data_IF_580584930672
#
_entry.id   IF_580584930672
#
_cell.length_a   1.000
_cell.length_b   1.000
_cell.length_c   1.000
_cell.angle_alpha   90.00
_cell.angle_beta   90.00
_cell.angle_gamma   90.00
#
_symmetry.space_group_name_H-M   'P 1'
#
loop_
_entity.id
_entity.type
_entity.pdbx_description
1 polymer ?
#
# COMPACT_ATOMS: atom_id res chain seq x y z
N UNK A 1 -66.75 29.41 62.67
CA UNK A 1 -65.75 28.97 61.61
C UNK A 1 -64.46 28.60 62.51
N UNK A 2 -64.57 27.63 61.73
CA UNK A 2 -63.50 26.81 61.70
C UNK A 2 -62.58 26.91 61.01
N UNK A 3 -61.21 27.02 61.31
CA UNK A 3 -60.32 26.93 60.61
C UNK A 3 -59.33 25.58 60.44
N UNK A 4 -59.42 25.18 59.27
CA UNK A 4 -58.39 24.15 59.29
C UNK A 4 -57.40 24.53 58.86
N UNK A 5 -56.18 23.79 59.70
CA UNK A 5 -54.58 24.53 58.92
C UNK A 5 -54.14 22.83 58.54
N UNK A 6 -53.61 22.98 57.47
CA UNK A 6 -52.88 22.48 56.59
C UNK A 6 -51.44 22.13 56.64
N UNK A 7 -50.86 21.01 57.35
CA UNK A 7 -49.17 20.79 57.22
C UNK A 7 -48.87 20.48 56.06
N UNK A 8 -48.11 20.75 55.37
CA UNK A 8 -47.24 20.68 54.30
C UNK A 8 -46.21 19.80 54.81
N UNK A 9 -45.84 18.74 54.78
CA UNK A 9 -44.85 17.49 54.98
C UNK A 9 -44.21 17.58 53.60
N UNK A 10 -42.78 18.63 53.92
CA UNK A 10 -41.71 18.43 52.31
C UNK A 10 -41.22 17.15 52.67
N UNK A 11 -41.25 16.08 51.87
CA UNK A 11 -40.21 15.16 51.45
C UNK A 11 -38.87 15.82 50.82
N UNK A 12 -38.13 15.59 51.06
CA UNK A 12 -36.54 16.37 50.70
C UNK A 12 -36.06 14.64 50.06
N UNK A 13 -36.66 14.31 48.44
CA UNK A 13 -35.38 13.64 48.19
C UNK A 13 -34.34 13.86 47.50
N UNK A 14 -33.10 13.66 48.70
CA UNK A 14 -31.65 13.73 47.64
C UNK A 14 -31.68 12.54 46.45
N UNK A 15 -31.65 13.34 45.05
CA UNK A 15 -31.24 12.59 44.05
C UNK A 15 -29.85 12.74 43.85
N UNK A 16 -29.33 11.73 43.99
CA UNK A 16 -27.64 11.14 43.88
C UNK A 16 -27.63 11.31 42.10
N UNK A 17 -27.35 12.88 41.69
CA UNK A 17 -26.88 12.88 40.98
C UNK A 17 -25.40 12.01 40.04
N UNK A 18 -25.28 10.76 40.06
CA UNK A 18 -24.39 10.05 39.68
C UNK A 18 -24.11 10.88 37.85
N UNK A 19 -23.25 11.82 37.85
CA UNK A 19 -22.18 12.29 36.92
C UNK A 19 -21.43 11.52 36.39
N UNK A 20 -21.97 10.33 35.59
CA UNK A 20 -20.89 9.15 34.52
C UNK A 20 -19.88 10.08 34.24
N UNK A 21 -18.91 10.81 34.74
CA UNK A 21 -17.90 10.91 33.78
C UNK A 21 -17.42 10.17 32.97
N UNK A 22 -18.07 9.84 31.66
CA UNK A 22 -17.63 8.93 30.52
C UNK A 22 -16.64 10.39 30.23
N UNK A 23 -15.31 10.10 30.45
CA UNK A 23 -14.01 10.81 29.69
C UNK A 23 -14.44 9.52 28.38
N UNK A 24 -14.17 10.50 27.33
CA UNK A 24 -14.10 9.66 26.18
C UNK A 24 -12.72 9.35 25.99
N UNK A 25 -12.04 8.18 26.14
CA UNK A 25 -10.81 7.88 25.99
C UNK A 25 -10.57 8.42 25.04
N UNK A 26 -9.36 9.37 24.77
CA UNK A 26 -8.39 9.51 23.58
C UNK A 26 -8.04 8.48 23.01
N UNK A 27 -8.52 8.40 22.33
CA UNK A 27 -8.55 7.22 20.89
C UNK A 27 -6.94 8.26 20.19
N UNK A 28 -6.03 7.21 19.89
CA UNK A 28 -4.73 7.20 19.21
C UNK A 28 -5.09 6.92 17.88
N UNK A 29 -4.52 8.77 16.95
CA UNK A 29 -4.74 7.90 15.25
C UNK A 29 -3.34 7.44 15.40
N UNK A 30 -2.94 6.76 14.38
CA UNK A 30 -2.04 5.95 13.79
C UNK A 30 -2.10 6.29 11.79
N UNK A 31 -1.46 7.17 11.77
CA UNK A 31 -1.51 7.52 10.04
C UNK A 31 -0.89 6.52 9.19
N UNK A 32 -0.97 5.68 8.64
CA UNK A 32 -0.03 4.13 7.67
C UNK A 32 -0.49 5.06 6.28
N UNK A 33 0.52 5.30 5.69
CA UNK A 33 0.96 5.29 4.33
C UNK A 33 1.11 4.23 3.58
N UNK A 34 0.85 3.40 2.92
CA UNK A 34 1.23 2.34 2.38
C UNK A 34 0.82 2.20 0.75
N UNK A 35 2.03 1.31 0.41
CA UNK A 35 2.04 1.69 -1.60
C UNK A 35 0.22 0.77 -2.14
N UNK A 36 -0.30 1.16 -2.54
CA UNK A 36 -1.68 0.99 -3.68
C UNK A 36 -1.80 -0.23 -3.75
N UNK A 37 -0.84 -1.89 -3.57
CA UNK A 37 -1.39 -2.78 -3.73
C UNK A 37 -1.55 -3.19 -2.71
N UNK A 38 -1.10 -2.64 -1.35
CA UNK A 38 -1.78 -3.09 -0.13
C UNK A 38 -3.27 -2.74 0.75
N UNK A 39 -3.88 -1.93 -0.05
CA UNK A 39 -5.02 -1.60 0.06
C UNK A 39 -5.71 -2.49 0.97
N UNK A 40 -6.24 -3.44 0.23
CA UNK A 40 -7.22 -3.98 0.48
C UNK A 40 -6.92 -5.05 1.86
N UNK A 41 -5.72 -5.97 1.58
CA UNK A 41 -4.99 -6.30 2.88
C UNK A 41 -4.74 -5.49 3.87
N UNK A 42 -4.43 -4.02 3.89
CA UNK A 42 -4.36 -3.05 5.14
C UNK A 42 -5.80 -2.65 5.57
N UNK A 43 -6.70 -2.45 4.69
CA UNK A 43 -7.80 -2.33 5.65
C UNK A 43 -8.44 -3.52 6.46
N UNK A 44 -8.42 -4.34 5.74
CA UNK A 44 -8.72 -5.96 6.85
C UNK A 44 -7.53 -5.98 7.90
N UNK A 45 -6.87 -5.64 8.01
CA UNK A 45 -5.29 -5.50 8.53
C UNK A 45 -5.95 -4.48 9.69
N UNK A 46 -5.96 -3.07 9.63
CA UNK A 46 -6.55 -2.43 10.77
C UNK A 46 -8.17 -2.48 11.21
N UNK A 47 -8.95 -3.15 10.44
CA UNK A 47 -10.27 -3.20 11.08
C UNK A 47 -10.47 -4.06 12.09
N UNK A 48 -9.48 -5.29 11.65
CA UNK A 48 -9.19 -6.41 13.53
C UNK A 48 -7.95 -5.90 14.12
N UNK A 49 -6.96 -5.46 13.76
CA UNK A 49 -6.59 -4.78 15.05
C UNK A 49 -7.27 -4.34 15.69
N UNK A 50 -8.20 -3.02 15.32
CA UNK A 50 -9.30 -2.38 15.62
C UNK A 50 -10.48 -2.87 16.96
N UNK A 51 -10.85 -4.14 16.18
CA UNK A 51 -11.55 -5.05 17.18
C UNK A 51 -11.20 -5.12 18.30
N UNK A 52 -9.57 -5.56 18.33
CA UNK A 52 -8.77 -5.82 19.77
C UNK A 52 -8.38 -4.69 20.83
N UNK A 53 -8.10 -3.42 19.72
CA UNK A 53 -7.16 -2.25 20.41
C UNK A 53 -8.88 -1.29 20.05
N UNK A 54 -9.61 -0.69 21.00
CA UNK A 54 -10.73 0.28 20.24
C UNK A 54 -10.06 1.49 20.73
N UNK A 55 -8.86 1.66 21.42
CA UNK A 55 -8.25 2.87 21.61
C UNK A 55 -7.66 3.17 20.38
N UNK A 56 -7.17 2.34 19.37
CA UNK A 56 -6.11 2.61 18.61
C UNK A 56 -7.27 3.30 16.89
N UNK A 57 -7.25 4.12 16.35
CA UNK A 57 -7.86 3.94 14.77
C UNK A 57 -6.74 4.80 13.82
N UNK A 58 -7.21 4.18 12.72
CA UNK A 58 -6.14 4.19 11.40
C UNK A 58 -6.89 5.33 10.30
N UNK A 59 -5.65 6.29 9.97
CA UNK A 59 -5.67 7.02 8.75
C UNK A 59 -5.12 6.48 7.66
N UNK A 60 -5.35 5.71 6.90
CA UNK A 60 -4.95 5.10 5.88
C UNK A 60 -4.50 6.18 4.51
N UNK A 61 -3.48 6.06 3.78
CA UNK A 61 -3.03 6.60 2.42
C UNK A 61 -2.65 5.84 1.45
N UNK A 62 -3.04 5.65 0.70
CA UNK A 62 -3.06 4.73 -0.49
C UNK A 62 -2.51 5.33 -1.74
N UNK A 63 -0.85 5.30 -1.99
CA UNK A 63 -0.56 5.53 -3.83
C UNK A 63 0.56 4.51 -3.98
N UNK A 64 1.53 5.35 -5.02
CA UNK A 64 2.69 4.56 -5.18
C UNK A 64 3.76 5.23 -4.31
N UNK A 65 4.75 4.09 -3.95
CA UNK A 65 5.52 4.13 -2.85
C UNK A 65 6.47 5.75 -3.31
N UNK A 66 6.93 5.93 -4.08
CA UNK A 66 7.18 7.51 -4.84
C UNK A 66 6.54 8.00 -4.22
N UNK A 67 4.93 8.79 -4.61
CA UNK A 67 4.71 9.52 -4.33
C UNK A 67 4.11 9.69 -2.56
N UNK A 68 3.85 8.60 -1.85
CA UNK A 68 4.23 8.89 -0.43
C UNK A 68 5.03 8.61 0.54
N UNK A 69 6.72 8.74 -0.28
CA UNK A 69 7.56 9.01 0.16
C UNK A 69 7.85 10.80 0.21
N UNK A 70 7.99 10.77 -1.33
CA UNK A 70 7.44 12.41 -1.52
C UNK A 70 6.90 13.02 -0.59
N UNK A 71 5.33 13.10 -0.21
CA UNK A 71 4.77 13.50 0.31
C UNK A 71 5.18 13.47 2.03
N UNK A 72 5.85 12.13 2.49
CA UNK A 72 6.52 11.95 3.89
C UNK A 72 8.15 13.11 3.67
N UNK A 73 8.56 13.35 2.73
CA UNK A 73 9.49 14.22 2.63
C UNK A 73 9.31 15.57 2.91
N UNK A 74 7.96 16.09 2.37
CA UNK A 74 7.34 17.28 2.22
C UNK A 74 6.79 17.60 3.35
N UNK A 75 6.68 16.96 4.41
CA UNK A 75 6.14 17.09 5.87
C UNK A 75 4.77 16.71 6.02
N UNK A 76 4.26 16.01 5.21
CA UNK A 76 3.09 15.02 5.40
C UNK A 76 3.16 13.96 6.47
N UNK A 77 1.72 13.81 7.62
CA UNK A 77 2.02 13.29 8.76
C UNK A 77 2.12 11.82 8.49
N UNK A 78 3.06 11.24 8.63
CA UNK A 78 2.96 9.64 8.72
C UNK A 78 3.72 8.72 9.77
N UNK A 79 2.66 7.41 10.48
CA UNK A 79 3.62 7.41 11.09
C UNK A 79 3.94 5.49 11.46
N UNK A 80 3.30 4.95 10.03
CA UNK A 80 3.82 3.57 9.17
C UNK A 80 3.66 3.83 7.53
N UNK A 81 5.20 3.73 7.36
CA UNK A 81 5.41 3.41 5.60
C UNK A 81 5.48 1.77 5.30
N UNK A 82 4.79 1.95 4.48
CA UNK A 82 4.85 0.44 3.74
C UNK A 82 5.11 0.57 2.41
N UNK A 83 6.40 0.21 2.39
CA UNK A 83 6.67 0.21 0.58
C UNK A 83 6.21 -1.11 -0.29
N UNK A 84 5.82 -0.72 -1.56
CA UNK A 84 6.52 -1.86 -2.43
C UNK A 84 7.58 -1.85 -3.00
N UNK A 85 9.21 -1.56 -2.87
CA UNK A 85 9.88 -1.35 -3.16
C UNK A 85 11.26 -0.89 -2.21
N UNK A 86 12.23 -1.27 -2.02
CA UNK A 86 13.62 -0.86 -1.46
C UNK A 86 13.75 -0.08 -1.28
N UNK A 87 13.77 0.71 -2.26
CA UNK A 87 14.40 1.75 -2.72
C UNK A 87 14.03 3.72 -1.99
N UNK A 88 12.68 3.32 -1.68
CA UNK A 88 12.12 4.18 -1.31
C UNK A 88 12.12 4.32 0.06
N UNK A 89 12.08 2.83 0.52
CA UNK A 89 12.52 2.75 2.19
C UNK A 89 14.32 3.05 2.67
N UNK A 90 14.91 3.32 1.47
CA UNK A 90 16.12 3.02 1.60
C UNK A 90 16.66 4.55 1.85
N UNK A 91 15.80 5.72 0.75
CA UNK A 91 15.75 6.70 1.04
C UNK A 91 15.06 7.52 1.96
N UNK A 92 14.29 6.88 2.23
CA UNK A 92 13.53 7.56 4.20
C UNK A 92 14.86 7.43 4.75
N UNK A 93 15.42 6.27 4.90
CA UNK A 93 16.36 5.96 5.84
C UNK A 93 17.60 6.58 5.80
N UNK A 94 17.82 6.73 5.35
CA UNK A 94 18.79 7.56 4.88
C UNK A 94 19.08 9.29 5.47
N UNK A 95 17.44 9.80 5.76
CA UNK A 95 17.02 10.84 6.61
C UNK A 95 16.58 12.09 5.55
N UNK A 96 15.40 12.69 6.59
CA UNK A 96 14.98 13.57 5.66
C UNK A 96 14.19 14.90 6.45
N UNK A 97 13.97 16.23 6.06
CA UNK A 97 13.80 17.26 6.95
C UNK A 97 12.83 16.76 7.21
N UNK A 98 12.72 16.87 8.76
CA UNK A 98 11.35 16.92 10.33
C UNK A 98 11.05 15.48 10.08
N UNK A 99 11.96 14.50 9.96
CA UNK A 99 11.40 12.91 10.50
C UNK A 99 12.49 12.14 10.36
N UNK A 100 12.34 10.56 10.49
CA UNK A 100 13.31 9.63 10.04
C UNK A 100 12.23 8.63 10.57
N UNK A 101 12.77 7.46 9.80
CA UNK A 101 12.89 6.14 10.30
C UNK A 101 13.44 5.69 11.63
N UNK A 102 12.42 5.08 12.38
CA UNK A 102 12.09 4.67 13.61
C UNK A 102 13.52 3.54 13.97
N UNK A 103 14.77 3.85 14.61
CA UNK A 103 15.64 2.82 14.86
C UNK A 103 15.10 2.05 15.21
N UNK A 104 15.79 0.15 14.47
CA UNK A 104 15.42 -0.78 14.42
C UNK A 104 13.68 -1.19 14.21
N UNK A 105 13.24 -0.43 13.94
CA UNK A 105 11.50 -1.00 13.52
C UNK A 105 11.25 -1.06 12.00
N UNK A 106 12.56 -1.00 11.22
CA UNK A 106 12.36 -1.37 10.18
C UNK A 106 12.53 -2.92 9.39
N UNK A 107 10.90 -3.73 8.77
CA UNK A 107 11.35 -5.23 8.65
C UNK A 107 11.19 -4.85 6.88
N UNK A 108 11.58 -5.85 6.62
CA UNK A 108 11.58 -6.39 5.23
C UNK A 108 10.42 -7.42 5.22
N UNK A 109 9.37 -7.39 5.24
CA UNK A 109 8.26 -7.96 5.70
C UNK A 109 7.26 -8.92 4.61
N UNK A 110 7.54 -8.62 3.53
CA UNK A 110 6.28 -9.21 2.63
C UNK A 110 7.52 -9.58 1.25
N UNK A 111 7.39 -10.48 0.58
CA UNK A 111 7.63 -10.87 -1.04
C UNK A 111 6.36 -11.05 -2.20
N UNK A 112 6.47 -10.41 -2.97
CA UNK A 112 5.53 -10.25 -4.71
C UNK A 112 6.13 -10.65 -5.65
N UNK A 113 5.26 -11.00 -6.40
CA UNK A 113 5.74 -11.13 -7.93
C UNK A 113 5.31 -10.47 -8.93
N UNK A 114 5.78 -9.56 -9.94
CA UNK A 114 5.18 -9.20 -10.79
C UNK A 114 4.59 -10.24 -12.00
N UNK A 115 3.29 -9.56 -12.31
CA UNK A 115 2.81 -10.06 -14.01
C UNK A 115 2.25 -9.61 -14.52
N UNK A 116 2.68 -10.13 -15.63
CA UNK A 116 2.08 -9.40 -16.82
C UNK A 116 0.94 -10.14 -17.21
N UNK A 117 -0.39 -9.01 -17.53
CA UNK A 117 -1.75 -9.36 -17.32
C UNK A 117 -2.16 -9.00 -18.71
N UNK A 118 -3.45 -9.07 -18.95
CA UNK A 118 -4.52 -9.09 -19.84
C UNK A 118 -5.99 -9.16 -19.19
N UNK A 119 -6.87 -8.48 -20.17
CA UNK A 119 -8.30 -8.42 -19.69
C UNK A 119 -8.78 -9.66 -20.14
N UNK A 120 -9.47 -10.02 -19.20
CA UNK A 120 -10.47 -11.64 -19.49
C UNK A 120 -10.64 -12.03 -20.70
N UNK A 121 -10.95 -12.67 -21.30
CA UNK A 121 -11.07 -13.40 -22.62
C UNK A 121 -10.54 -12.49 -23.64
N UNK A 122 -9.18 -11.75 -23.31
CA UNK A 122 -8.68 -11.26 -24.72
C UNK A 122 -7.98 -12.39 -25.86
N UNK A 123 -8.06 -11.78 -26.96
CA UNK A 123 -7.51 -12.37 -28.16
C UNK A 123 -5.78 -11.62 -28.51
N UNK A 124 -5.78 -11.04 -27.38
CA UNK A 124 -4.12 -10.96 -27.38
C UNK A 124 -3.29 -11.91 -27.83
N UNK A 125 -2.23 -11.88 -28.30
CA UNK A 125 -1.06 -12.24 -29.31
C UNK A 125 0.32 -12.72 -28.02
N UNK A 126 0.00 -11.89 -26.89
CA UNK A 126 1.27 -12.33 -25.87
C UNK A 126 0.61 -13.29 -25.30
N UNK A 127 1.94 -13.99 -25.43
CA UNK A 127 1.95 -15.42 -24.64
C UNK A 127 3.08 -15.57 -23.28
N UNK A 128 4.00 -14.97 -23.58
CA UNK A 128 4.72 -14.40 -22.56
C UNK A 128 5.35 -12.71 -22.60
N UNK A 129 6.14 -12.78 -21.30
CA UNK A 129 7.11 -11.01 -21.47
C UNK A 129 8.19 -11.23 -22.47
N UNK A 130 8.58 -11.94 -23.34
CA UNK A 130 9.57 -11.83 -24.16
C UNK A 130 9.37 -11.35 -25.72
N UNK A 131 7.39 -12.18 -25.94
CA UNK A 131 7.14 -11.60 -27.02
C UNK A 131 6.19 -10.47 -26.86
N UNK A 132 6.12 -9.27 -25.67
CA UNK A 132 5.53 -8.32 -25.60
C UNK A 132 5.61 -7.08 -26.26
N UNK A 133 6.04 -6.79 -27.41
CA UNK A 133 5.96 -6.28 -28.74
C UNK A 133 5.00 -6.55 -29.55
N UNK A 134 4.38 -7.74 -29.18
CA UNK A 134 2.99 -7.93 -29.93
C UNK A 134 1.61 -7.70 -29.83
N UNK A 135 1.80 -6.93 -28.29
CA UNK A 135 0.75 -5.95 -28.52
C UNK A 135 0.63 -4.75 -29.02
N UNK A 136 -0.99 -4.36 -28.86
CA UNK A 136 -1.45 -3.07 -29.48
C UNK A 136 -0.98 -1.88 -28.55
N UNK A 137 -1.35 -2.11 -27.18
CA UNK A 137 -0.45 -0.93 -26.31
C UNK A 137 -0.60 -1.22 -24.98
N UNK A 138 0.32 -1.17 -23.76
CA UNK A 138 0.80 -1.70 -22.81
C UNK A 138 0.30 -0.70 -21.65
N UNK A 139 -0.59 -1.00 -20.77
CA UNK A 139 -0.39 0.02 -19.34
C UNK A 139 0.88 -0.27 -18.24
N UNK A 140 1.52 1.00 -18.25
CA UNK A 140 2.72 1.02 -17.41
C UNK A 140 3.12 2.03 -16.53
N UNK A 141 3.15 1.58 -15.11
CA UNK A 141 3.42 2.10 -14.30
C UNK A 141 4.58 3.42 -14.19
N UNK A 142 4.46 4.83 -13.96
CA UNK A 142 5.86 5.31 -13.98
C UNK A 142 6.97 5.05 -13.26
N UNK A 143 8.52 5.37 -14.08
CA UNK A 143 9.50 5.07 -13.76
C UNK A 143 9.89 5.08 -12.19
N UNK A 144 9.09 5.88 -10.93
CA UNK A 144 8.77 6.28 -10.15
C UNK A 144 7.98 5.25 -9.15
N UNK A 145 7.48 4.80 -9.75
CA UNK A 145 6.69 3.67 -8.98
C UNK A 145 7.16 2.45 -8.99
N UNK A 146 7.52 1.15 -8.08
CA UNK A 146 7.85 0.35 -7.71
C UNK A 146 7.76 -0.90 -9.17
N UNK A 147 6.49 -1.06 -9.02
CA UNK A 147 6.08 -1.87 -10.09
C UNK A 147 6.38 -1.54 -11.76
N UNK A 148 6.50 -0.02 -11.70
CA UNK A 148 7.16 0.12 -12.89
C UNK A 148 8.66 0.54 -12.72
N UNK A 149 9.46 -0.09 -12.06
CA UNK A 149 10.72 -0.02 -11.73
C UNK A 149 11.30 -1.62 -11.82
N UNK A 150 10.63 -2.57 -11.14
CA UNK A 150 10.64 -3.87 -11.65
C UNK A 150 10.23 -3.84 -12.88
N UNK A 151 9.39 -3.36 -13.80
CA UNK A 151 8.92 -3.83 -15.27
C UNK A 151 10.65 -3.64 -16.01
N UNK A 152 10.82 -2.34 -16.01
CA UNK A 152 12.06 -1.63 -16.53
C UNK A 152 12.99 -2.49 -16.63
N UNK A 153 13.40 -2.91 -15.07
CA UNK A 153 14.59 -4.00 -14.44
C UNK A 153 14.47 -5.12 -15.17
N UNK A 154 13.12 -5.51 -15.60
CA UNK A 154 12.59 -6.60 -16.16
C UNK A 154 13.23 -6.90 -17.81
N UNK A 155 12.57 -5.71 -18.23
CA UNK A 155 13.11 -5.52 -19.55
C UNK A 155 14.72 -5.40 -19.81
N UNK A 156 15.36 -5.03 -19.37
CA UNK A 156 16.74 -4.85 -19.25
C UNK A 156 17.22 -5.80 -19.14
N UNK A 157 16.86 -7.09 -17.72
CA UNK A 157 17.20 -8.46 -17.76
C UNK A 157 17.16 -9.12 -18.89
N UNK A 158 15.88 -9.57 -19.64
CA UNK A 158 15.60 -9.80 -20.63
C UNK A 158 16.19 -9.44 -21.96
N UNK A 159 17.03 -8.77 -22.11
CA UNK A 159 17.84 -8.06 -22.93
C UNK A 159 17.06 -7.41 -24.15
N UNK A 160 15.32 -6.74 -23.45
CA UNK A 160 14.27 -6.35 -24.67
C UNK A 160 14.49 -4.60 -24.33
N UNK A 161 15.51 -3.98 -23.99
CA UNK A 161 15.40 -2.94 -23.77
C UNK A 161 16.70 -2.50 -24.61
N UNK A 162 17.91 -3.39 -25.30
CA UNK A 162 18.98 -2.88 -26.18
C UNK A 162 20.35 -3.01 -24.92
N UNK A 163 21.65 -3.17 -25.41
CA UNK A 163 22.23 -3.52 -24.30
C UNK A 163 23.56 -2.37 -24.12
N UNK A 164 22.30 -0.96 -24.50
CA UNK A 164 23.09 0.29 -24.12
C UNK A 164 22.17 0.59 -22.66
N UNK A 165 21.13 0.19 -22.65
CA UNK A 165 20.48 0.54 -21.30
C UNK A 165 20.76 -0.65 -19.91
N UNK A 166 21.32 -0.36 -19.08
CA UNK A 166 21.89 -0.76 -18.02
C UNK A 166 21.08 -0.38 -16.54
N UNK A 167 20.54 0.55 -16.44
CA UNK A 167 19.64 1.61 -15.10
C UNK A 167 18.59 1.95 -15.80
N UNK A 168 17.44 1.39 -15.02
CA UNK A 168 16.00 1.66 -14.93
C UNK A 168 15.56 2.93 -15.39
N UNK A 169 16.31 3.89 -14.86
CA UNK A 169 15.77 5.36 -15.19
C UNK A 169 16.61 6.16 -16.63
N UNK A 170 17.43 5.40 -17.51
CA UNK A 170 17.54 5.21 -18.59
C UNK A 170 15.87 5.01 -19.43
N UNK A 171 15.19 3.97 -18.80
CA UNK A 171 13.99 3.50 -19.39
C UNK A 171 12.77 4.30 -19.62
N UNK A 172 12.77 5.57 -20.40
CA UNK A 172 11.57 6.18 -20.30
C UNK A 172 10.67 5.39 -21.29
N UNK A 173 9.24 6.09 -20.73
CA UNK A 173 8.18 5.33 -22.33
C UNK A 173 8.36 5.20 -23.37
N UNK A 174 9.25 6.60 -24.06
CA UNK A 174 9.50 6.33 -25.57
C UNK A 174 10.86 5.46 -25.59
N UNK A 175 11.80 5.21 -24.82
CA UNK A 175 12.59 4.44 -25.19
C UNK A 175 12.14 2.57 -24.94
N UNK A 176 11.15 2.67 -23.96
CA UNK A 176 10.88 1.19 -24.30
C UNK A 176 9.64 1.21 -25.53
N UNK A 177 8.84 2.16 -25.96
CA UNK A 177 8.20 2.21 -26.79
C UNK A 177 9.12 1.53 -28.11
N UNK A 178 9.90 2.49 -28.04
CA UNK A 178 10.90 2.38 -29.74
C UNK A 178 11.27 0.71 -29.68
N UNK A 179 12.09 0.43 -28.28
CA UNK A 179 13.08 -0.90 -28.03
C UNK A 179 11.60 -2.11 -28.09
N UNK A 180 10.48 -2.05 -27.96
CA UNK A 180 9.04 -3.06 -28.59
C UNK A 180 8.47 -2.68 -29.92
N UNK A 181 9.35 -2.05 -30.68
CA UNK A 181 9.19 -1.92 -32.19
C UNK A 181 7.61 -0.92 -32.50
N UNK A 182 7.57 -0.04 -31.49
CA UNK A 182 6.81 0.92 -31.13
C UNK A 182 5.11 0.94 -30.44
N UNK A 183 5.52 -0.51 -29.87
CA UNK A 183 4.53 -0.66 -28.81
C UNK A 183 4.03 1.01 -28.12
N UNK A 184 2.85 1.36 -28.27
CA UNK A 184 1.90 2.20 -27.09
C UNK A 184 2.19 2.05 -25.96
N UNK A 185 2.36 3.08 -25.03
CA UNK A 185 2.63 3.25 -23.70
C UNK A 185 1.74 4.08 -23.41
N UNK A 186 0.93 3.34 -21.98
CA UNK A 186 0.25 4.43 -21.32
C UNK A 186 0.72 4.51 -19.91
N UNK A 187 1.17 5.76 -19.49
CA UNK A 187 1.98 5.68 -18.32
C UNK A 187 0.93 5.47 -17.18
N UNK A 188 0.95 4.54 -16.08
CA UNK A 188 -0.27 5.23 -14.85
C UNK A 188 0.84 5.72 -13.63
N UNK A 189 -0.20 6.30 -12.95
CA UNK A 189 0.56 6.68 -11.41
C UNK A 189 1.05 5.97 -10.69
N UNK A 190 -0.02 4.58 -10.55
CA UNK A 190 0.39 4.09 -9.64
C UNK A 190 -0.23 2.32 -9.90
N UNK A 191 0.27 1.56 -9.72
CA UNK A 191 -0.12 -0.12 -9.82
C UNK A 191 -1.90 -0.23 -10.81
N UNK A 192 -2.61 0.31 -9.48
CA UNK A 192 -4.11 0.31 -8.91
C UNK A 192 -4.50 0.92 -10.92
N UNK A 193 -4.24 1.93 -10.97
CA UNK A 193 -4.19 2.38 -12.44
C UNK A 193 -3.86 1.56 -13.39
N UNK A 194 -3.19 0.76 -13.28
CA UNK A 194 -2.77 -0.06 -14.21
C UNK A 194 -3.68 -1.15 -14.42
N UNK A 195 -3.81 -1.85 -13.15
CA UNK A 195 -5.19 -2.69 -13.14
C UNK A 195 -6.09 -2.63 -13.78
N UNK A 196 -6.59 -1.26 -13.58
CA UNK A 196 -8.21 -0.85 -13.68
C UNK A 196 -7.65 -0.51 -15.49
N UNK A 197 -7.20 -0.09 -16.44
CA UNK A 197 -6.66 0.06 -17.52
C UNK A 197 -6.47 -0.82 -18.21
N UNK A 198 -6.18 -2.17 -17.73
CA UNK A 198 -6.07 -3.50 -18.65
C UNK A 198 -7.51 -4.31 -17.66
N UNK A 199 -8.01 -4.09 -16.84
CA UNK A 199 -9.22 -4.84 -16.35
C UNK A 199 -10.53 -4.25 -17.36
N UNK A 200 -10.63 -3.29 -17.53
CA UNK A 200 -11.37 -1.93 -18.30
C UNK A 200 -11.28 -2.56 -19.86
N UNK A 201 -10.39 -3.27 -20.27
CA UNK A 201 -9.72 -3.29 -21.81
C UNK A 201 -9.22 -1.82 -22.42
N UNK A 202 -9.06 -0.71 -21.83
CA UNK A 202 -7.79 0.09 -22.34
C UNK A 202 -6.87 0.13 -22.68
N UNK A 203 -6.36 -1.03 -21.94
CA UNK A 203 -5.27 -1.52 -22.55
C UNK A 203 -5.15 -2.59 -22.64
N UNK A 204 -4.41 -3.68 -23.70
CA UNK A 204 -4.19 -4.80 -24.41
C UNK A 204 -3.62 -5.64 -23.05
N UNK A 205 -2.16 -5.27 -22.51
CA UNK A 205 -1.49 -5.75 -21.17
C UNK A 205 -1.16 -4.79 -20.55
N UNK A 206 -0.93 -5.22 -19.15
CA UNK A 206 -0.04 -4.72 -18.44
C UNK A 206 1.06 -4.93 -17.47
N UNK A 207 1.43 -4.54 -16.29
CA UNK A 207 2.27 -5.23 -15.71
C UNK A 207 1.79 -4.92 -14.06
N UNK A 208 1.39 -5.88 -13.10
CA UNK A 208 0.98 -5.51 -11.75
C UNK A 208 1.56 -6.53 -10.73
N UNK A 209 1.51 -6.22 -9.68
CA UNK A 209 1.96 -7.57 -8.69
C UNK A 209 0.89 -8.64 -8.78
N UNK A 210 1.19 -9.86 -8.36
CA UNK A 210 0.41 -10.98 -8.19
C UNK A 210 -0.83 -10.63 -6.75
N UNK A 211 -0.57 -9.74 -6.15
CA UNK A 211 -1.58 -9.34 -5.21
C UNK A 211 -2.07 -8.84 -5.48
N UNK A 212 -2.12 -7.62 -7.02
CA UNK A 212 -3.05 -6.85 -7.62
C UNK A 212 -4.16 -7.91 -8.27
N UNK A 213 -3.90 -8.69 -8.45
CA UNK A 213 -4.79 -9.32 -9.13
C UNK A 213 -5.59 -10.71 -7.83
N UNK A 214 -6.26 -10.41 -6.34
CA UNK A 214 -6.73 -10.16 -5.74
C UNK A 214 -8.39 -9.84 -6.24
N UNK A 215 -9.08 -10.51 -6.28
CA UNK A 215 -10.46 -9.71 -6.17
C UNK A 215 -10.82 -9.46 -8.17
N UNK A 216 -9.61 -9.24 -9.10
CA UNK A 216 -10.25 -9.14 -10.34
C UNK A 216 -10.14 -10.68 -11.26
N UNK A 217 -9.96 -11.53 -10.03
CA UNK A 217 -10.32 -13.20 -11.24
C UNK A 217 -11.12 -13.46 -12.60
N UNK A 218 -12.00 -11.98 -12.54
CA UNK A 218 -13.25 -12.47 -13.36
C UNK A 218 -13.40 -11.20 -14.03
N UNK A 219 -11.97 -10.84 -13.68
CA UNK A 219 -11.78 -9.45 -14.89
C UNK A 219 -10.37 -9.35 -15.83
N UNK A 220 -9.21 -9.89 -15.32
CA UNK A 220 -7.80 -10.47 -15.50
C UNK A 220 -7.50 -11.34 -15.93
N UNK A 221 -6.49 -11.87 -16.92
CA UNK A 221 -6.37 -13.01 -17.25
C UNK A 221 -4.32 -12.81 -16.49
N UNK A 222 -3.79 -13.89 -15.84
CA UNK A 222 -2.42 -13.58 -15.63
C UNK A 222 -1.87 -14.31 -17.35
N UNK A 223 -1.19 -13.61 -17.90
CA UNK A 223 0.00 -14.54 -19.31
C UNK A 223 1.05 -14.83 -17.99
N UNK A 224 1.67 -14.60 -17.62
CA UNK A 224 3.06 -14.95 -16.83
C UNK A 224 3.31 -13.67 -15.69
N UNK A 225 4.02 -15.19 -14.55
CA UNK A 225 4.65 -14.55 -13.29
C UNK A 225 6.22 -14.71 -13.26
N UNK A 226 6.08 -13.31 -13.72
CA UNK A 226 7.65 -12.95 -14.27
C UNK A 226 8.97 -13.50 -12.87
N UNK A 227 9.75 -14.33 -13.69
CA UNK A 227 10.67 -15.10 -12.49
C UNK A 227 11.51 -13.79 -11.62
N UNK A 228 12.30 -13.92 -10.63
CA UNK A 228 12.91 -13.29 -9.92
C UNK A 228 14.32 -13.16 -10.28
N UNK A 229 14.56 -13.52 -11.53
CA UNK A 229 16.01 -13.77 -12.87
C UNK A 229 15.77 -12.27 -13.22
N UNK A 230 14.88 -12.31 -13.56
CA UNK A 230 14.07 -10.89 -14.19
C UNK A 230 13.86 -9.45 -13.48
N UNK A 231 13.19 -9.55 -12.86
CA UNK A 231 12.83 -8.43 -11.52
C UNK A 231 13.81 -8.30 -10.46
N UNK A 232 14.50 -9.04 -9.85
CA UNK A 232 15.19 -9.66 -8.60
C UNK A 232 13.84 -10.01 -7.69
N UNK A 233 14.02 -10.01 -6.32
CA UNK A 233 13.50 -9.96 -5.32
C UNK A 233 12.81 -8.86 -5.02
N UNK A 234 11.30 -8.56 -5.16
CA UNK A 234 9.93 -7.72 -4.99
C UNK A 234 9.81 -7.85 -3.44
N UNK A 235 10.69 -6.92 -2.66
CA UNK A 235 10.17 -6.85 -1.30
C UNK A 235 9.61 -5.86 -0.96
N UNK A 236 8.95 -6.00 0.10
CA UNK A 236 7.84 -5.08 0.62
C UNK A 236 8.36 -4.85 2.28
N UNK A 237 9.52 -3.58 2.14
CA UNK A 237 9.82 -3.15 3.54
C UNK A 237 8.54 -2.18 4.22
N UNK A 238 8.64 -2.50 5.53
CA UNK A 238 7.71 -1.80 6.46
C UNK A 238 8.63 -0.53 7.47
N UNK A 239 8.20 0.14 8.10
CA UNK A 239 8.56 1.06 8.97
C UNK A 239 7.65 1.86 9.89
N UNK A 240 8.31 1.82 10.97
CA UNK A 240 7.71 3.27 11.99
C UNK A 240 8.23 4.46 11.46
N UNK A 241 7.54 5.87 11.07
CA UNK A 241 8.43 6.94 10.79
C UNK A 241 7.74 7.55 12.21
N UNK A 242 9.06 8.57 12.53
CA UNK A 242 8.50 9.59 13.45
C UNK A 242 8.98 10.91 12.75
N UNK A 243 8.37 12.14 13.25
CA UNK A 243 8.20 13.37 13.04
C UNK A 243 8.22 14.25 14.45
N UNK A 244 8.90 15.43 13.96
CA UNK A 244 8.68 16.75 15.45
C UNK A 244 6.91 16.46 16.22
N UNK A 245 6.04 16.21 14.96
CA UNK A 245 4.60 16.28 15.73
C UNK A 245 3.95 14.86 15.76
N UNK A 246 4.93 13.89 16.00
CA UNK A 246 4.75 12.28 16.29
C UNK A 246 4.52 11.88 18.41
N UNK A 247 3.80 11.74 18.84
CA UNK A 247 4.13 11.76 19.95
C UNK A 247 4.05 10.21 20.85
N UNK A 248 4.25 10.31 21.93
CA UNK A 248 4.75 8.90 22.14
C UNK A 248 4.11 7.76 22.26
N UNK A 249 2.48 7.92 22.48
CA UNK A 249 1.37 6.92 22.27
C UNK A 249 1.09 6.71 20.43
N UNK A 250 1.58 7.55 19.73
CA UNK A 250 1.49 7.08 18.54
C UNK A 250 2.28 6.77 18.00
N UNK A 251 3.61 6.63 18.42
CA UNK A 251 4.84 6.06 18.24
C UNK A 251 4.74 4.54 18.92
N UNK A 252 4.18 3.71 19.77
CA UNK A 252 4.19 3.28 20.70
C UNK A 252 2.61 1.87 19.91
N UNK A 253 1.86 2.71 19.38
CA UNK A 253 0.56 2.27 18.61
C UNK A 253 1.26 1.66 17.64
N UNK A 254 2.24 2.67 16.91
CA UNK A 254 2.42 2.12 15.34
C UNK A 254 3.89 0.89 15.59
N UNK A 255 4.55 1.00 16.57
CA UNK A 255 4.83 -0.21 17.10
C UNK A 255 4.44 -1.43 17.54
N UNK A 256 3.58 -1.00 18.11
CA UNK A 256 2.83 -2.69 18.13
C UNK A 256 1.76 -3.12 17.12
N UNK A 257 1.57 -2.38 16.01
CA UNK A 257 0.95 -2.16 15.11
C UNK A 257 1.94 -2.96 13.76
N UNK A 258 3.07 -3.03 13.99
CA UNK A 258 4.55 -3.55 13.21
C UNK A 258 4.35 -4.69 13.77
N UNK A 259 4.21 -5.08 14.95
CA UNK A 259 4.14 -6.29 15.79
C UNK A 259 3.31 -7.40 15.59
N UNK A 260 1.86 -6.74 15.41
CA UNK A 260 1.00 -7.48 14.81
C UNK A 260 0.65 -7.52 13.41
N UNK A 261 1.34 -7.08 12.87
CA UNK A 261 1.65 -7.34 11.35
C UNK A 261 2.62 -8.57 10.82
N UNK A 262 3.29 -9.65 11.81
CA UNK A 262 3.83 -10.97 12.33
C UNK A 262 3.03 -11.55 12.78
N UNK A 263 1.78 -11.27 13.54
CA UNK A 263 1.27 -12.26 13.91
C UNK A 263 0.53 -13.64 12.95
N UNK A 264 0.06 -14.93 13.56
CA UNK A 264 -0.36 -15.34 12.49
C UNK A 264 -1.58 -15.40 12.02
N UNK A 265 -2.38 -14.32 12.44
CA UNK A 265 -3.55 -13.81 11.76
C UNK A 265 -3.52 -13.11 10.32
N UNK A 266 -2.03 -12.02 10.74
CA UNK A 266 -2.02 -11.34 9.94
C UNK A 266 -1.18 -11.64 8.56
N UNK A 267 -0.27 -12.83 8.94
CA UNK A 267 0.40 -13.33 7.82
C UNK A 267 -1.06 -14.47 7.00
N UNK A 268 -1.56 -14.93 6.85
CA UNK A 268 -3.12 -15.58 6.62
C UNK A 268 -3.70 -14.16 6.35
N UNK A 269 -3.92 -13.62 6.48
CA UNK A 269 -4.35 -12.53 5.43
C UNK A 269 -3.72 -11.96 4.44
N UNK A 270 -2.39 -11.64 4.48
CA UNK A 270 -1.09 -11.86 3.68
C UNK A 270 -1.56 -12.77 2.71
N UNK A 271 -1.16 -13.60 3.09
CA UNK A 271 -1.34 -15.24 2.15
C UNK A 271 -2.72 -15.28 1.17
N UNK A 272 -3.58 -14.85 1.61
CA UNK A 272 -4.93 -14.88 1.31
C UNK A 272 -4.88 -13.37 0.25
N UNK A 273 -4.19 -12.83 0.46
CA UNK A 273 -3.90 -11.52 -0.24
C UNK A 273 -2.60 -11.96 -1.86
N UNK A 274 -2.36 -12.87 -1.79
CA UNK A 274 -1.72 -13.19 -2.96
C UNK A 274 0.25 -12.96 -2.38
N UNK A 275 0.32 -12.38 -1.00
CA UNK A 275 1.61 -12.13 -0.77
C UNK A 275 2.65 -12.80 -0.07
N UNK A 276 3.84 -13.35 -0.12
CA UNK A 276 4.39 -14.21 0.76
C UNK A 276 4.75 -13.55 2.10
N UNK A 277 5.27 -14.03 3.27
CA UNK A 277 5.21 -13.30 4.41
C UNK A 277 7.25 -13.89 4.81
N UNK A 278 7.81 -12.65 5.07
CA UNK A 278 9.93 -13.34 4.87
C UNK A 278 9.48 -14.33 6.50
#
# INVERSE_FOLDING_TARGET
>A
TIAVTFAIVSLATAGVLLAGCGSKEKKTEVTVFAAKSLNGVMDELCEKYNSEHPNVTFQTNYDSSGTLMTQIKEGAKCNIFFSAGVSQMDELQAGFDGGDIVEGSRRDLLNNQVCLVTWKGSDTKVTDFSNLSLAKNMALADQTVPVGQYTRKALINAGMAGSEYTEVDQLTDDVISKALGGLEINNCANVGAVASAVAEGANEVGTVYYSDTFGYEDQLDIIEQLPNSLTGDVIYPVAAVESDNTSDEELEASEDFLTYLQSEEAVKLFEKYHFTVQ
#
